data_IF_680928751508
#
_entry.id   IF_680928751508
#
_cell.length_a   1.000
_cell.length_b   1.000
_cell.length_c   1.000
_cell.angle_alpha   90.00
_cell.angle_beta   90.00
_cell.angle_gamma   90.00
#
_symmetry.space_group_name_H-M   'P 1'
#
loop_
_entity.id
_entity.type
_entity.pdbx_description
1 polymer ?
#
# COMPACT_ATOMS: atom_id res chain seq x y z
N UNK A 1 -17.70 9.53 5.31
CA UNK A 1 -16.91 9.08 5.25
C UNK A 1 -16.33 8.18 4.19
N UNK A 2 -15.47 8.49 2.98
CA UNK A 2 -15.13 7.77 1.92
C UNK A 2 -14.86 6.55 2.15
N UNK A 3 -15.39 5.63 0.92
CA UNK A 3 -15.88 4.08 1.16
C UNK A 3 -14.37 3.32 1.06
N UNK A 4 -13.07 4.20 1.54
CA UNK A 4 -12.14 3.36 1.63
C UNK A 4 -11.38 2.04 2.75
N UNK A 5 -11.56 1.24 2.69
CA UNK A 5 -11.03 0.61 4.23
C UNK A 5 -9.28 1.11 4.01
N UNK A 6 -9.15 1.57 5.86
CA UNK A 6 -8.14 1.93 5.86
C UNK A 6 -7.59 1.24 7.45
N UNK A 7 -6.41 0.70 7.27
CA UNK A 7 -5.80 0.25 8.56
C UNK A 7 -4.69 1.50 9.59
N UNK A 8 -5.62 1.63 10.29
CA UNK A 8 -4.49 2.54 11.19
C UNK A 8 -4.26 2.16 12.31
N UNK A 9 -2.95 2.48 12.71
CA UNK A 9 -2.53 2.19 14.21
C UNK A 9 -2.85 3.64 15.30
N UNK A 10 -2.62 3.90 16.72
CA UNK A 10 -2.67 4.91 17.38
C UNK A 10 -2.11 5.98 16.46
N UNK A 11 -0.62 6.07 16.36
CA UNK A 11 0.99 7.37 16.11
C UNK A 11 -0.16 7.27 14.52
N UNK A 12 -1.00 6.79 13.52
CA UNK A 12 -1.07 6.80 12.26
C UNK A 12 -1.85 5.73 11.25
N UNK A 13 -1.57 6.34 9.76
CA UNK A 13 -2.00 5.09 9.33
C UNK A 13 -1.00 4.25 8.76
N UNK A 14 -1.28 3.04 9.05
CA UNK A 14 -0.72 1.88 8.47
C UNK A 14 -0.75 1.42 6.53
N UNK A 15 -1.76 1.04 6.47
CA UNK A 15 -2.26 0.79 5.12
C UNK A 15 -3.92 0.77 4.62
N UNK A 16 -4.00 1.62 3.36
CA UNK A 16 -4.95 1.70 2.65
C UNK A 16 -5.16 1.23 1.42
N UNK A 17 -6.49 1.23 0.78
CA UNK A 17 -7.17 0.81 -0.52
C UNK A 17 -8.45 1.52 -0.79
N UNK A 18 -8.18 1.48 -1.80
CA UNK A 18 -9.34 2.42 -3.32
C UNK A 18 -9.62 1.52 -4.02
N UNK A 19 -10.82 1.03 -4.70
CA UNK A 19 -11.13 0.20 -6.03
C UNK A 19 -11.37 1.62 -6.80
N UNK A 20 -11.14 1.34 -8.29
CA UNK A 20 -11.57 1.95 -9.17
C UNK A 20 -11.86 0.98 -10.02
N UNK A 21 -12.51 1.50 -11.31
CA UNK A 21 -13.32 0.52 -12.35
C UNK A 21 -12.25 -0.92 -12.65
N UNK A 22 -11.03 -0.31 -13.49
CA UNK A 22 -10.20 -1.13 -13.70
C UNK A 22 -8.74 -1.71 -12.23
N UNK A 23 -8.67 -0.83 -11.68
CA UNK A 23 -7.75 -1.06 -11.15
C UNK A 23 -7.62 -0.62 -9.05
N UNK A 24 -7.00 -1.78 -8.53
CA UNK A 24 -6.78 -1.23 -7.53
C UNK A 24 -5.98 -0.21 -6.63
N UNK A 25 -5.93 1.07 -6.17
CA UNK A 25 -4.95 1.72 -5.49
C UNK A 25 -4.48 1.42 -4.09
N UNK A 26 -2.95 0.81 -3.50
CA UNK A 26 -2.80 0.39 -2.64
C UNK A 26 -2.00 1.82 -2.07
N UNK A 27 -1.91 1.91 -0.58
CA UNK A 27 -1.30 2.95 -0.05
C UNK A 27 -0.72 2.92 1.39
N UNK A 28 0.59 2.52 1.24
CA UNK A 28 1.28 2.53 2.60
C UNK A 28 1.50 3.77 3.26
N UNK A 29 0.95 4.92 3.14
CA UNK A 29 0.95 6.13 3.33
C UNK A 29 2.43 6.65 3.63
N UNK A 30 3.70 5.88 3.42
CA UNK A 30 5.03 5.99 3.39
C UNK A 30 5.76 6.22 1.92
N UNK A 31 6.66 7.80 2.18
CA UNK A 31 7.32 7.47 0.19
C UNK A 31 8.33 6.88 1.11
N UNK A 32 8.90 6.36 1.78
CA UNK A 32 10.40 5.88 2.50
C UNK A 32 10.00 4.42 2.18
N UNK A 33 8.49 3.99 2.59
CA UNK A 33 8.71 2.61 2.59
C UNK A 33 8.26 2.19 0.98
N UNK A 34 8.11 2.76 0.22
CA UNK A 34 7.66 2.93 -1.38
C UNK A 34 9.59 2.83 -2.01
N UNK A 35 10.11 3.37 -1.44
CA UNK A 35 11.58 3.32 -2.26
C UNK A 35 12.00 2.49 -1.59
N UNK A 36 11.83 1.78 -0.32
CA UNK A 36 12.86 0.38 0.08
C UNK A 36 12.02 -0.53 -0.42
N UNK A 37 10.67 -0.72 -0.89
CA UNK A 37 10.16 -1.54 -1.85
C UNK A 37 10.56 -1.35 -3.33
N UNK A 38 10.87 -0.30 -3.93
CA UNK A 38 10.86 -0.46 -4.96
C UNK A 38 11.16 -1.73 -6.31
N UNK A 39 12.13 -2.02 -5.80
CA UNK A 39 12.71 -3.60 -6.68
C UNK A 39 11.54 -4.46 -6.51
N UNK A 40 10.62 -4.74 -5.59
CA UNK A 40 9.64 -5.51 -5.46
C UNK A 40 8.47 -4.83 -6.11
N UNK A 41 8.09 -3.54 -6.65
CA UNK A 41 7.38 -2.78 -6.97
C UNK A 41 7.69 -2.53 -8.59
N UNK A 42 8.78 -2.73 -8.76
CA UNK A 42 8.86 -1.96 -10.35
C UNK A 42 8.14 -3.04 -11.68
N UNK A 43 6.98 -3.65 -11.18
CA UNK A 43 5.92 -3.96 -12.04
C UNK A 43 4.88 -3.37 -11.98
N UNK A 44 4.65 -2.49 -11.15
CA UNK A 44 3.52 -1.58 -10.82
C UNK A 44 3.66 -0.39 -11.49
N UNK A 45 2.32 0.38 -11.68
CA UNK A 45 2.45 1.94 -11.76
C UNK A 45 2.56 2.57 -10.15
N UNK A 46 3.75 2.44 -9.45
CA UNK A 46 4.02 3.57 -8.69
C UNK A 46 3.74 5.04 -8.31
N UNK A 47 3.09 5.45 -7.76
CA UNK A 47 3.14 6.95 -7.02
C UNK A 47 3.99 7.18 -6.10
N UNK A 48 3.89 8.38 -5.50
CA UNK A 48 4.70 9.13 -4.54
C UNK A 48 4.77 8.38 -2.93
N UNK A 49 3.44 7.44 -2.46
CA UNK A 49 3.07 6.80 -1.54
C UNK A 49 2.10 5.59 -1.98
N UNK A 50 1.74 5.12 -3.03
CA UNK A 50 0.49 4.12 -3.56
C UNK A 50 1.21 3.52 -4.76
N UNK A 51 0.37 2.57 -5.24
CA UNK A 51 0.96 1.94 -6.39
C UNK A 51 -0.18 1.17 -6.76
N UNK A 52 -0.72 0.72 -8.37
CA UNK A 52 -1.84 0.47 -8.61
C UNK A 52 -1.67 -0.67 -9.23
N UNK A 53 -2.44 -1.69 -8.72
CA UNK A 53 -2.61 -3.01 -9.44
C UNK A 53 -4.03 -3.55 -10.09
N UNK A 54 -3.86 -4.01 -11.20
CA UNK A 54 -5.07 -4.43 -11.48
C UNK A 54 -6.41 -5.31 -11.14
N UNK A 55 -7.44 -4.91 -11.53
CA UNK A 55 -8.37 -5.10 -10.65
C UNK A 55 -9.11 -7.18 -10.48
N UNK A 56 -8.18 -7.50 -11.27
CA UNK A 56 -8.30 -9.24 -11.48
C UNK A 56 -6.92 -9.57 -10.98
N UNK A 57 -6.14 -8.57 -9.61
CA UNK A 57 -4.35 -8.89 -9.39
C UNK A 57 -4.92 -10.58 -8.75
N UNK A 58 -4.07 -11.48 -8.84
CA UNK A 58 -3.52 -11.92 -7.81
C UNK A 58 -2.85 -11.54 -6.63
N UNK A 59 -3.45 -11.51 -5.38
CA UNK A 59 -3.17 -10.86 -3.61
C UNK A 59 -2.31 -11.52 -3.64
N UNK A 60 -1.03 -10.61 -3.90
CA UNK A 60 0.58 -11.27 -3.10
C UNK A 60 0.82 -11.03 -1.59
N UNK A 61 -0.19 -11.72 -0.59
CA UNK A 61 0.08 -11.49 0.91
C UNK A 61 0.95 -11.09 1.25
N UNK A 62 1.97 -11.56 1.04
CA UNK A 62 3.20 -11.60 1.32
C UNK A 62 3.74 -10.25 1.10
N UNK A 63 3.78 -9.67 0.57
CA UNK A 63 4.25 -8.30 -0.26
C UNK A 63 3.44 -7.00 0.92
N UNK A 64 2.07 -7.62 0.70
CA UNK A 64 0.97 -6.52 1.39
C UNK A 64 1.58 -6.75 3.28
N UNK A 65 2.04 -8.08 3.82
CA UNK A 65 1.80 -7.79 5.34
C UNK A 65 3.62 -7.26 5.03
N UNK A 66 4.35 -7.42 4.44
CA UNK A 66 6.01 -6.49 4.37
C UNK A 66 5.39 -4.95 4.53
N UNK A 67 5.00 -4.42 3.68
CA UNK A 67 5.10 -3.21 3.32
C UNK A 67 4.20 -2.59 4.58
N UNK A 68 2.71 -3.25 5.05
CA UNK A 68 2.19 -2.61 6.53
C UNK A 68 3.33 -3.11 7.33
N UNK A 69 3.83 -4.34 7.68
CA UNK A 69 5.01 -4.00 8.54
C UNK A 69 6.29 -2.90 8.52
N UNK A 70 6.73 -2.63 7.65
CA UNK A 70 7.80 -1.25 7.15
C UNK A 70 6.85 -0.41 7.82
N UNK A 71 5.69 0.12 7.58
CA UNK A 71 5.17 1.05 7.43
C UNK A 71 4.74 0.98 9.45
N UNK A 72 4.54 0.22 10.02
CA UNK A 72 4.10 -0.22 11.79
C UNK A 72 5.89 0.16 11.88
N UNK A 73 6.52 -0.37 11.42
CA UNK A 73 8.38 0.25 12.28
C UNK A 73 8.75 1.49 12.01
N UNK A 74 7.97 2.37 11.13
CA UNK A 74 8.09 3.59 11.11
C UNK A 74 7.08 4.42 12.12
N UNK A 75 6.19 3.89 12.89
CA UNK A 75 5.17 4.42 14.00
C UNK A 75 5.11 4.16 15.12
N UNK A 76 6.23 3.12 15.36
CA UNK A 76 6.66 2.86 17.10
C UNK A 76 8.01 3.51 17.94
#
# INVERSE_FOLDING_TARGET
ARNQPMLRAESGYVFGLSAATNHLTLNPFSAAVMTEFAERLHGYRCGKKTFNVPGDWKVDATLLQDLARARLAELD
#
